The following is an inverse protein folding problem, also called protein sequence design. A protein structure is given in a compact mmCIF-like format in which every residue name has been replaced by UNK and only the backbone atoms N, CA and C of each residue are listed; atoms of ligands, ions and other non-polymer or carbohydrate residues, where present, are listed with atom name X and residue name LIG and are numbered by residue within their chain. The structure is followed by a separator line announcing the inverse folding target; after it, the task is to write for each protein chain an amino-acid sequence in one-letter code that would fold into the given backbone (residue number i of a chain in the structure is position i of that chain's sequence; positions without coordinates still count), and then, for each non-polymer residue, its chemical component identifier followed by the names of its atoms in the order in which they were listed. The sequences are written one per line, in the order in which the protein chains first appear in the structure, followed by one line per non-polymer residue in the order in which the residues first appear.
data_IF_556496828365
#
_entry.id   IF_556496828365
#
_cell.length_a   1.000
_cell.length_b   1.000
_cell.length_c   1.000
_cell.angle_alpha   90.00
_cell.angle_beta   90.00
_cell.angle_gamma   90.00
#
_symmetry.space_group_name_H-M   'P 1'
#
loop_
_entity.id
_entity.type
_entity.pdbx_description
1 polymer ?
#
# COMPACT_ATOMS: atom_id res chain seq x y z
N UNK A 1 3.78 12.14 -5.99
CA UNK A 1 2.38 10.87 -5.92
C UNK A 1 3.10 9.94 -4.73
N UNK A 2 3.14 9.42 -4.16
CA UNK A 2 3.07 7.75 -3.19
C UNK A 2 4.40 7.24 -3.51
N UNK A 3 5.05 7.85 -4.50
CA UNK A 3 6.74 7.29 -4.95
C UNK A 3 8.05 7.32 -4.38
N UNK A 4 7.48 9.22 -4.42
CA UNK A 4 9.06 10.12 -3.26
C UNK A 4 8.40 10.92 -2.33
N UNK A 5 7.88 10.99 -1.74
CA UNK A 5 7.93 11.42 -0.26
C UNK A 5 8.54 12.55 0.08
N UNK A 6 8.09 13.60 0.69
CA UNK A 6 9.30 14.44 1.32
C UNK A 6 9.79 14.72 2.49
N UNK A 7 10.00 13.21 2.96
CA UNK A 7 10.49 12.71 4.03
C UNK A 7 11.82 12.30 4.27
N UNK A 8 12.53 12.07 5.01
CA UNK A 8 13.53 11.51 5.34
C UNK A 8 13.39 9.75 5.70
N UNK A 9 14.51 9.01 5.52
CA UNK A 9 14.24 7.45 5.89
C UNK A 9 14.35 7.67 7.11
N UNK A 10 13.39 6.22 7.54
CA UNK A 10 13.74 6.24 9.46
C UNK A 10 12.63 6.60 10.23
N UNK A 11 11.98 7.81 9.47
CA UNK A 11 11.26 8.50 9.74
C UNK A 11 9.67 8.10 11.41
N UNK A 12 9.46 7.36 10.66
CA UNK A 12 7.93 7.08 11.29
C UNK A 12 8.02 5.19 11.66
N UNK A 13 7.44 5.13 13.10
CA UNK A 13 7.41 4.00 13.72
C UNK A 13 5.85 3.51 13.35
N UNK A 14 5.09 3.79 12.33
CA UNK A 14 3.96 3.25 11.61
C UNK A 14 4.04 4.00 10.03
N UNK A 15 3.28 3.47 8.90
CA UNK A 15 2.35 3.78 7.70
C UNK A 15 1.47 2.95 7.59
N UNK A 16 0.53 3.45 6.95
CA UNK A 16 -0.84 3.38 6.16
C UNK A 16 -0.90 3.37 5.13
N UNK A 17 -1.63 3.00 4.00
CA UNK A 17 -1.73 2.95 2.85
C UNK A 17 -2.96 2.43 2.02
N UNK A 18 -4.07 3.18 2.27
CA UNK A 18 -5.33 2.38 1.94
C UNK A 18 -5.78 2.92 0.90
N UNK A 19 -6.14 2.64 -0.41
CA UNK A 19 -6.79 2.21 -1.37
C UNK A 19 -5.92 3.13 -2.83
N UNK A 20 -4.52 3.28 -2.68
CA UNK A 20 -3.76 3.62 -3.14
C UNK A 20 -2.96 2.84 -4.01
N UNK A 21 -2.14 1.68 -3.86
CA UNK A 21 -1.31 1.36 -4.44
C UNK A 21 -1.38 0.77 -5.64
N UNK A 22 -3.55 0.17 -5.82
CA UNK A 22 -3.87 -0.58 -6.78
C UNK A 22 -3.89 0.53 -7.97
N UNK A 23 -3.68 1.86 -8.08
CA UNK A 23 -3.79 2.82 -9.06
C UNK A 23 -2.81 2.92 -10.12
N UNK A 24 -1.51 2.41 -9.39
CA UNK A 24 -0.64 2.34 -10.10
C UNK A 24 -0.50 1.26 -11.30
N UNK A 25 0.19 1.38 -12.80
CA UNK A 25 -0.63 0.75 -13.70
C UNK A 25 0.31 -0.08 -13.88
N UNK A 26 1.14 0.38 -13.86
CA UNK A 26 2.71 -1.00 -13.72
C UNK A 26 3.36 -1.55 -12.59
N UNK A 27 3.58 -2.76 -13.10
CA UNK A 27 4.44 -3.78 -11.95
C UNK A 27 5.43 -2.72 -10.95
N UNK A 28 6.30 -1.82 -11.58
CA UNK A 28 7.14 -1.55 -11.31
C UNK A 28 6.99 -0.21 -10.23
N UNK A 29 5.75 0.71 -10.68
CA UNK A 29 5.35 1.62 -9.98
C UNK A 29 4.90 1.01 -8.82
N UNK A 30 4.04 0.22 -9.09
CA UNK A 30 3.67 -0.41 -7.05
C UNK A 30 4.63 -0.69 -6.30
N UNK A 31 6.06 -1.56 -6.76
CA UNK A 31 6.86 -2.00 -6.02
C UNK A 31 7.36 -0.41 -5.88
N UNK A 32 7.63 0.47 -6.33
CA UNK A 32 8.31 1.62 -5.87
C UNK A 32 7.47 2.53 -4.69
N UNK A 33 6.03 2.46 -5.21
CA UNK A 33 5.27 3.01 -3.87
C UNK A 33 5.55 1.93 -2.48
N UNK A 34 5.75 0.43 -2.65
CA UNK A 34 6.02 -0.50 -1.32
C UNK A 34 7.55 -0.01 -0.81
N UNK A 35 8.15 0.37 -1.91
CA UNK A 35 9.78 0.59 -1.33
C UNK A 35 9.69 1.76 -0.84
N UNK A 36 9.12 2.99 -1.26
CA UNK A 36 8.64 4.46 -0.24
C UNK A 36 8.55 4.36 0.78
N UNK A 37 7.30 3.50 1.27
CA UNK A 37 6.96 2.75 2.61
C UNK A 37 7.89 2.52 3.22
N UNK A 38 8.35 1.18 2.66
CA UNK A 38 9.61 0.82 3.27
C UNK A 38 10.94 1.79 4.29
N UNK A 39 10.94 2.57 2.95
CA UNK A 39 12.39 3.85 2.98
C UNK A 39 11.50 4.59 4.56
N UNK A 40 10.74 5.12 4.82
CA UNK A 40 9.99 6.08 5.68
C UNK A 40 10.36 5.18 7.15
N UNK A 41 9.81 3.97 7.26
CA UNK A 41 10.09 3.06 8.09
C UNK A 41 11.01 2.74 8.94
N UNK A 42 11.31 3.55 10.43
CA UNK A 42 12.13 2.76 11.31
C UNK A 42 12.61 1.35 11.25
N UNK A 43 13.42 0.99 11.65
CA UNK A 43 14.27 -0.48 11.71
C UNK A 43 12.76 -1.22 13.42
N UNK A 44 12.08 -1.75 12.88
CA UNK A 44 10.96 -2.44 13.85
C UNK A 44 9.45 -1.74 13.44
N UNK A 45 9.87 -0.93 12.39
CA UNK A 45 8.54 -0.11 12.02
C UNK A 45 7.49 -1.00 11.43
N UNK A 46 6.10 -0.50 11.41
CA UNK A 46 5.21 -1.58 10.72
C UNK A 46 4.49 -0.53 9.91
N UNK A 47 3.94 -1.20 8.65
CA UNK A 47 2.94 -0.48 7.39
C UNK A 47 1.45 -1.39 7.41
N UNK A 48 0.68 -1.36 7.08
CA UNK A 48 -0.90 -1.96 6.82
C UNK A 48 -0.68 -1.25 5.43
N UNK A 49 -0.92 -1.87 4.04
CA UNK A 49 -1.29 -1.77 2.80
C UNK A 49 -2.71 -2.75 2.72
N UNK A 50 -3.68 -1.82 2.07
CA UNK A 50 -5.08 -2.11 2.02
C UNK A 50 -5.31 -1.90 0.31
N UNK A 51 -5.32 -2.60 -0.66
CA UNK A 51 -5.53 -2.77 -2.04
C UNK A 51 -6.95 -3.71 -2.06
N UNK A 52 -7.62 -3.51 -3.57
CA UNK A 52 -8.42 -3.68 -4.13
C UNK A 52 -7.77 -5.62 -4.13
N UNK A 53 -8.43 -6.30 -3.99
CA UNK A 53 -8.40 -7.80 -4.38
C UNK A 53 -8.82 -7.56 -5.70
N UNK A 54 -8.13 -8.49 -6.31
CA UNK A 54 -8.84 -8.79 -7.80
C UNK A 54 -10.17 -10.41 -7.57
N UNK A 55 -9.76 -10.76 -6.88
CA UNK A 55 -11.10 -11.78 -6.17
C UNK A 55 -11.78 -11.03 -5.57
N UNK A 56 -12.91 -10.91 -5.71
CA UNK A 56 -14.12 -9.71 -5.28
C UNK A 56 -14.73 -10.61 -4.67
N UNK A 57 -14.42 -12.12 -4.38
CA UNK A 57 -15.62 -13.17 -3.99
C UNK A 57 -14.89 -14.03 -2.73
N UNK A 58 -15.21 -14.45 -1.43
CA UNK A 58 -14.81 -15.29 -0.68
C UNK A 58 -16.11 -16.20 -0.64
N UNK A 59 -15.53 -17.56 -0.43
CA UNK A 59 -16.53 -18.62 -0.04
C UNK A 59 -18.08 -18.22 -0.44
N UNK A 60 -17.92 -17.80 -2.13
CA UNK A 60 -19.21 -17.99 -2.63
C UNK A 60 -19.86 -16.40 -2.60
N UNK A 61 -19.77 -15.47 -1.39
CA UNK A 61 -19.77 -14.47 -1.26
C UNK A 61 -19.34 -13.30 -1.58
N UNK A 62 -19.95 -11.96 -2.22
CA UNK A 62 -19.31 -11.04 -3.29
C UNK A 62 -19.10 -10.05 -2.35
N UNK A 63 -18.26 -9.69 -2.21
CA UNK A 63 -17.72 -7.91 -1.41
C UNK A 63 -19.07 -7.25 -1.12
N UNK A 64 -18.96 -6.63 0.05
CA UNK A 64 -19.92 -6.11 0.26
C UNK A 64 -19.93 -4.79 0.10
N UNK A 65 -18.67 -4.40 -0.20
CA UNK A 65 -18.56 -2.82 -1.26
C UNK A 65 -18.72 -3.28 -2.37
N UNK A 66 -18.93 -3.70 -3.22
CA UNK A 66 -19.67 -3.92 -4.42
C UNK A 66 -20.82 -4.36 -4.66
N UNK A 67 -22.14 -2.63 -4.55
CA UNK A 67 -22.97 -3.04 -5.59
C UNK A 67 -22.68 -2.32 -6.51
#
# INVERSE_FOLDING_TARGET
DALQLPFRTASFDACISIAVIHHFSTPERRLAAIRELVRLLKTGGQALIYVWAFEQEHNKQRSKYLK
#
